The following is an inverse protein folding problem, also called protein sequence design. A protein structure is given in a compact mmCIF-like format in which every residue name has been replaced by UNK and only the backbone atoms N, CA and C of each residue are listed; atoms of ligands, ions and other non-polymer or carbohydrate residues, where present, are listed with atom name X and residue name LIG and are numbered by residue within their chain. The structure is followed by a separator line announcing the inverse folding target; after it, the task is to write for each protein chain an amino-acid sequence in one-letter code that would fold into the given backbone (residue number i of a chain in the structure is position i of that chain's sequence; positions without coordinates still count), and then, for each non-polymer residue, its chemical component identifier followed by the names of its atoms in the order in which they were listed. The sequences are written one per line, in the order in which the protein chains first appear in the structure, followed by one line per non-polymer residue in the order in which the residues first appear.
data_IF_499826076753
#
_entry.id   IF_499826076753
#
_cell.length_a   1.000
_cell.length_b   1.000
_cell.length_c   1.000
_cell.angle_alpha   90.00
_cell.angle_beta   90.00
_cell.angle_gamma   90.00
#
_symmetry.space_group_name_H-M   'P 1'
#
loop_
_entity.id
_entity.type
_entity.pdbx_description
1 polymer ?
#
# COMPACT_ATOMS: atom_id res chain seq x y z
N UNK A 1 20.60 -9.99 6.13
CA UNK A 1 20.32 -8.35 4.96
C UNK A 1 19.23 -8.82 3.78
N UNK A 2 18.40 -7.83 4.49
CA UNK A 2 16.89 -8.07 3.76
C UNK A 2 16.91 -7.71 2.00
N UNK A 3 16.79 -8.55 1.32
CA UNK A 3 17.06 -8.50 -0.26
C UNK A 3 16.45 -7.16 -0.70
N UNK A 4 17.05 -6.42 -1.35
CA UNK A 4 16.64 -4.64 -2.14
C UNK A 4 15.31 -5.29 -2.94
N UNK A 5 14.00 -4.80 -2.33
CA UNK A 5 12.60 -4.82 -3.27
C UNK A 5 13.11 -4.18 -5.06
N UNK A 6 12.82 -4.97 -5.48
CA UNK A 6 13.32 -4.90 -7.20
C UNK A 6 12.18 -3.82 -7.01
N UNK A 7 11.75 -2.55 -8.04
CA UNK A 7 10.66 -1.60 -8.33
C UNK A 7 9.97 -2.42 -9.21
N UNK A 8 8.70 -2.53 -9.38
CA UNK A 8 8.08 -3.11 -10.50
C UNK A 8 7.69 -1.93 -11.23
N UNK A 9 7.60 -2.34 -12.39
CA UNK A 9 7.18 -1.46 -13.71
C UNK A 9 5.73 -1.04 -13.57
N UNK A 10 6.01 0.53 -13.50
CA UNK A 10 4.90 1.66 -13.32
C UNK A 10 4.68 2.02 -11.95
N UNK A 11 6.17 1.92 -11.30
CA UNK A 11 6.32 2.87 -9.78
C UNK A 11 7.70 3.29 -10.34
N UNK A 12 7.46 4.81 -9.90
CA UNK A 12 8.76 5.83 -9.92
C UNK A 12 8.70 6.83 -9.13
N UNK A 13 9.53 7.56 -9.27
CA UNK A 13 10.04 9.20 -8.80
C UNK A 13 11.18 8.24 -7.49
N UNK A 14 10.48 9.43 -6.03
CA UNK A 14 11.52 9.46 -4.84
C UNK A 14 10.93 10.64 -3.77
N UNK A 15 10.45 9.85 -2.71
CA UNK A 15 9.75 8.79 -2.68
C UNK A 15 9.01 8.14 -3.85
N UNK A 16 8.85 7.12 -3.63
CA UNK A 16 7.95 6.22 -4.87
C UNK A 16 6.09 6.69 -5.04
N UNK A 17 6.16 6.24 -6.47
CA UNK A 17 4.75 6.92 -7.24
C UNK A 17 4.39 5.42 -8.04
N UNK A 18 3.26 5.08 -7.44
CA UNK A 18 2.47 4.23 -8.57
C UNK A 18 1.40 4.42 -9.40
N UNK A 19 1.61 4.17 -10.68
CA UNK A 19 0.55 4.38 -11.59
C UNK A 19 1.11 3.43 -12.90
N UNK A 20 -0.02 1.84 -12.39
CA UNK A 20 0.17 0.64 -12.61
C UNK A 20 -1.28 0.92 -13.58
N UNK A 21 -1.70 0.38 -15.15
CA UNK A 21 -2.80 -0.12 -15.70
C UNK A 21 -3.70 1.77 -15.48
N UNK A 22 -5.09 0.95 -15.83
CA UNK A 22 -6.23 2.16 -16.10
C UNK A 22 -6.93 2.88 -14.47
N UNK A 23 -6.62 3.82 -14.49
CA UNK A 23 -8.08 4.15 -13.13
C UNK A 23 -9.01 3.04 -13.41
N UNK A 24 -10.21 2.36 -12.49
CA UNK A 24 -11.09 1.78 -11.90
C UNK A 24 -10.92 1.00 -12.96
N UNK A 25 -9.90 0.20 -13.37
CA UNK A 25 -9.72 -1.07 -13.95
C UNK A 25 -9.14 -2.29 -13.73
N UNK A 26 -9.45 -3.63 -13.52
CA UNK A 26 -8.68 -4.87 -12.82
C UNK A 26 -7.19 -4.63 -13.90
N UNK A 27 -6.49 -4.72 -12.76
CA UNK A 27 -4.44 -4.43 -12.39
C UNK A 27 -4.49 -2.85 -12.45
N UNK A 28 -5.62 -1.92 -12.33
CA UNK A 28 -5.15 -0.61 -11.82
C UNK A 28 -4.75 -0.22 -10.43
N UNK A 29 -3.67 0.20 -10.43
CA UNK A 29 -2.83 1.01 -8.95
C UNK A 29 -2.36 2.70 -9.29
N UNK A 30 -3.14 3.40 -8.71
CA UNK A 30 -2.75 4.83 -9.02
C UNK A 30 -2.49 5.00 -7.22
N UNK A 31 -1.50 5.83 -6.90
CA UNK A 31 -0.77 5.51 -5.74
C UNK A 31 0.25 6.34 -5.26
N UNK A 32 1.02 7.01 -4.05
CA UNK A 32 1.98 7.55 -3.73
C UNK A 32 2.47 7.51 -1.98
N UNK A 33 3.47 7.69 -2.17
CA UNK A 33 4.06 7.69 -0.81
C UNK A 33 4.23 9.08 -0.34
N UNK A 34 3.49 9.97 0.59
CA UNK A 34 3.90 11.21 0.61
C UNK A 34 4.70 10.71 2.37
N UNK A 35 5.26 12.14 2.43
CA UNK A 35 6.26 12.13 4.14
C UNK A 35 5.81 13.39 4.52
N UNK A 36 4.46 13.73 5.10
CA UNK A 36 4.85 14.99 5.92
C UNK A 36 5.71 15.56 6.40
N UNK A 37 5.46 16.74 6.40
CA UNK A 37 5.97 17.44 7.70
C UNK A 37 5.92 17.27 9.12
N UNK A 38 4.95 16.73 9.16
CA UNK A 38 4.11 16.72 10.78
C UNK A 38 3.99 15.20 11.58
N UNK A 39 5.16 14.43 11.18
CA UNK A 39 5.66 13.77 11.58
C UNK A 39 5.54 12.10 10.87
N UNK A 40 4.59 11.60 9.66
CA UNK A 40 3.96 10.40 9.59
C UNK A 40 4.70 10.41 8.06
N UNK A 41 4.93 8.61 8.00
CA UNK A 41 4.88 8.72 5.96
C UNK A 41 3.30 7.58 5.77
N UNK A 42 2.74 8.23 4.72
CA UNK A 42 1.60 7.77 4.26
C UNK A 42 1.80 7.32 2.96
N UNK A 43 1.22 6.02 3.18
CA UNK A 43 0.66 5.45 1.93
C UNK A 43 -0.26 5.82 1.28
N UNK A 44 -0.47 6.50 0.33
CA UNK A 44 -1.83 6.94 -0.24
C UNK A 44 -2.31 5.87 -1.66
N UNK A 45 -3.37 5.66 -1.30
CA UNK A 45 -4.07 4.94 -2.46
C UNK A 45 -5.19 5.73 -3.28
N UNK A 46 -5.16 6.25 -4.19
CA UNK A 46 -5.94 6.94 -5.09
C UNK A 46 -7.15 6.07 -5.98
N UNK A 47 -6.63 5.01 -6.30
CA UNK A 47 -7.73 3.74 -6.61
C UNK A 47 -6.64 2.67 -6.58
N UNK A 48 -7.34 1.22 -6.63
CA UNK A 48 -6.76 -0.06 -6.39
C UNK A 48 -7.64 -1.06 -6.87
N UNK A 49 -7.32 -1.81 -7.98
CA UNK A 49 -7.98 -3.21 -8.30
C UNK A 49 -7.47 -4.05 -8.09
N UNK A 50 -7.73 -4.77 -7.86
CA UNK A 50 -6.65 -6.22 -7.49
C UNK A 50 -7.31 -7.96 -7.86
N UNK A 51 -8.79 -7.59 -8.32
CA UNK A 51 -9.44 -8.55 -8.66
C UNK A 51 -9.78 -7.99 -10.54
N UNK A 52 -10.46 -9.25 -10.90
CA UNK A 52 -10.95 -9.05 -12.11
C UNK A 52 -11.03 -10.61 -13.03
N UNK A 53 -11.58 -10.60 -14.34
CA UNK A 53 -11.14 -11.75 -15.01
C UNK A 53 -9.85 -12.73 -15.22
N UNK A 54 -10.08 -13.50 -15.66
CA UNK A 54 -8.50 -14.46 -15.72
C UNK A 54 -8.01 -13.77 -17.37
N UNK A 55 -8.48 -13.43 -18.36
CA UNK A 55 -8.03 -12.53 -18.95
C UNK A 55 -6.80 -11.64 -18.49
N UNK A 56 -7.61 -11.14 -17.61
CA UNK A 56 -6.70 -9.87 -16.64
C UNK A 56 -5.40 -10.47 -15.52
N UNK A 57 -5.45 -11.45 -15.40
CA UNK A 57 -4.40 -12.20 -14.67
C UNK A 57 -3.34 -11.71 -14.53
N UNK A 58 -2.43 -11.48 -15.51
CA UNK A 58 -0.97 -10.72 -15.62
C UNK A 58 -1.07 -9.38 -15.42
N UNK A 59 -2.23 -8.46 -15.43
CA UNK A 59 -2.10 -7.12 -14.85
C UNK A 59 -2.49 -7.19 -13.79
N UNK A 60 -3.45 -7.59 -13.17
CA UNK A 60 -3.78 -7.95 -11.72
C UNK A 60 -2.51 -8.30 -10.85
N UNK A 61 -1.65 -9.30 -11.41
CA UNK A 61 -0.24 -9.56 -10.47
C UNK A 61 0.80 -8.61 -10.86
N UNK A 62 0.96 -7.43 -11.74
CA UNK A 62 1.46 -6.22 -11.87
C UNK A 62 0.73 -5.51 -10.56
N UNK A 63 0.08 -5.06 -10.71
CA UNK A 63 -0.63 -4.24 -9.42
C UNK A 63 -0.41 -4.69 -8.21
N UNK A 64 -0.64 -6.01 -7.48
CA UNK A 64 -0.33 -6.60 -6.67
C UNK A 64 1.52 -6.27 -6.03
N UNK A 65 1.92 -6.54 -7.08
CA UNK A 65 3.59 -6.43 -7.20
C UNK A 65 4.20 -4.95 -6.51
N UNK A 66 2.97 -4.27 -7.23
CA UNK A 66 3.57 -2.63 -7.26
C UNK A 66 3.16 -2.19 -5.74
N UNK A 67 1.35 -2.56 -5.77
CA UNK A 67 0.89 -2.49 -4.11
C UNK A 67 1.76 -3.15 -3.02
N UNK A 68 2.35 -4.02 -2.92
CA UNK A 68 3.31 -4.42 -1.90
C UNK A 68 4.99 -3.74 -2.02
N UNK A 69 5.04 -3.53 -2.84
CA UNK A 69 6.52 -2.38 -2.77
C UNK A 69 6.29 -1.63 -2.29
N UNK A 70 5.40 -0.66 -2.56
CA UNK A 70 4.52 0.59 -2.46
C UNK A 70 4.84 0.67 -0.78
N UNK A 71 4.13 -0.38 0.03
CA UNK A 71 3.57 -0.74 0.87
C UNK A 71 5.14 -0.86 2.16
N UNK A 72 5.95 -1.51 1.29
CA UNK A 72 6.89 -1.73 2.18
C UNK A 72 8.16 -0.77 1.72
N UNK A 73 8.03 -0.11 1.25
CA UNK A 73 8.69 1.37 0.61
C UNK A 73 8.42 1.93 1.75
N UNK A 74 7.20 2.79 1.55
CA UNK A 74 6.48 2.97 3.00
C UNK A 74 7.19 2.94 4.33
N UNK A 75 7.18 1.14 4.45
CA UNK A 75 7.43 0.86 5.84
C UNK A 75 8.89 0.95 5.99
N UNK A 76 9.93 1.11 4.97
CA UNK A 76 11.17 1.35 4.79
C UNK A 76 11.59 2.82 4.96
N UNK A 77 10.67 3.70 4.48
CA UNK A 77 10.99 5.24 4.34
C UNK A 77 10.22 5.50 6.34
N UNK A 78 9.83 5.07 6.55
CA UNK A 78 9.18 5.52 8.24
C UNK A 78 10.28 5.10 9.04
N UNK A 79 11.18 3.87 8.96
CA UNK A 79 11.94 2.83 9.40
C UNK A 79 13.32 4.10 9.99
N UNK A 80 13.35 4.49 8.57
CA UNK A 80 14.34 5.29 8.35
C UNK A 80 14.63 6.87 8.70
N UNK A 81 13.20 7.01 8.98
CA UNK A 81 12.93 8.51 9.95
C UNK A 81 12.64 7.98 11.27
N UNK A 82 12.87 6.72 12.03
CA UNK A 82 12.67 5.94 13.25
C UNK A 82 10.94 6.24 13.78
N UNK A 83 10.11 5.93 12.51
CA UNK A 83 8.86 5.88 12.99
C UNK A 83 8.55 4.60 13.33
N UNK A 84 7.64 4.11 14.03
CA UNK A 84 7.71 2.67 14.34
C UNK A 84 5.96 2.45 13.67
N UNK A 85 5.65 3.35 12.93
CA UNK A 85 4.53 3.32 12.09
C UNK A 85 4.07 4.00 11.09
N UNK A 86 3.39 3.42 9.67
CA UNK A 86 2.83 4.59 9.43
C UNK A 86 1.70 4.28 8.47
N UNK A 87 1.22 4.90 7.42
CA UNK A 87 -0.48 5.67 7.61
C UNK A 87 -0.59 4.98 6.03
N UNK A 88 -1.49 3.92 5.84
CA UNK A 88 -2.14 3.14 5.10
C UNK A 88 -3.63 3.95 4.65
N UNK A 89 -3.86 4.93 3.20
CA UNK A 89 -4.92 5.66 3.47
C UNK A 89 -5.31 5.33 2.17
N UNK A 90 -6.75 5.30 1.65
CA UNK A 90 -7.48 5.21 0.72
C UNK A 90 -8.29 6.18 0.69
N UNK A 91 -8.32 6.60 -0.39
CA UNK A 91 -9.50 8.19 -0.64
C UNK A 91 -10.24 6.74 -1.90
N UNK A 92 -11.60 8.28 -1.02
CA UNK A 92 -13.21 7.36 -2.03
C UNK A 92 -13.25 5.69 -1.64
N UNK A 93 -12.51 5.48 0.14
CA UNK A 93 -12.77 3.59 0.20
C UNK A 93 -14.00 3.23 0.27
N UNK A 94 -14.26 2.78 -0.55
CA UNK A 94 -15.57 1.15 -0.65
C UNK A 94 -15.42 0.66 0.35
N UNK A 95 -16.05 -0.34 0.66
CA UNK A 95 -16.25 -1.63 1.85
C UNK A 95 -15.22 -2.60 1.51
N UNK A 96 -14.97 -2.84 0.51
CA UNK A 96 -13.98 -3.87 -0.37
C UNK A 96 -12.20 -3.63 0.09
N UNK A 97 -12.35 -1.85 0.03
CA UNK A 97 -10.93 -1.35 0.55
C UNK A 97 -10.79 -1.49 2.06
N UNK A 98 -11.87 -1.00 2.56
CA UNK A 98 -12.15 -1.15 4.30
C UNK A 98 -11.86 -2.56 4.87
N UNK A 99 -12.53 -3.24 4.38
CA UNK A 99 -11.99 -4.80 4.57
C UNK A 99 -10.40 -5.07 4.21
N UNK A 100 -10.23 -5.05 3.33
CA UNK A 100 -8.68 -4.88 2.73
C UNK A 100 -7.88 -4.75 3.64
N UNK A 101 -8.02 -3.23 3.98
CA UNK A 101 -7.42 -2.22 4.76
C UNK A 101 -7.12 -2.77 6.10
N UNK A 102 -8.06 -3.29 6.69
CA UNK A 102 -8.77 -3.39 8.40
C UNK A 102 -7.77 -4.99 8.54
N UNK A 103 -8.22 -6.35 7.44
CA UNK A 103 -7.21 -7.27 7.39
C UNK A 103 -5.56 -7.33 7.20
N UNK A 104 -5.35 -6.29 6.66
CA UNK A 104 -3.86 -6.10 6.51
C UNK A 104 -3.81 -5.33 8.35
N UNK A 105 -4.35 -4.60 8.37
CA UNK A 105 -3.99 -3.91 10.01
C UNK A 105 -3.85 -4.88 10.87
N UNK A 106 -4.86 -6.04 10.64
CA UNK A 106 -5.06 -6.73 11.66
C UNK A 106 -3.72 -7.85 11.89
N UNK A 107 -3.02 -8.08 10.44
CA UNK A 107 -1.90 -9.17 10.45
C UNK A 107 -0.42 -8.47 10.84
N UNK A 108 0.01 -7.39 10.51
CA UNK A 108 0.83 -6.34 9.98
C UNK A 108 1.17 -5.01 10.53
N UNK A 109 -0.24 -4.42 10.98
CA UNK A 109 -0.70 -2.96 12.19
C UNK A 109 -1.03 -3.45 13.16
N UNK A 110 -1.58 -2.41 13.56
CA UNK A 110 -2.34 -2.19 14.92
C UNK A 110 -3.58 -2.43 14.66
N UNK A 111 -4.41 -3.88 15.14
CA UNK A 111 -5.64 -4.60 15.15
C UNK A 111 -6.49 -2.86 15.72
N UNK A 112 -7.77 -2.86 14.62
CA UNK A 112 -8.86 -1.80 15.03
C UNK A 112 -8.38 -0.23 14.80
N UNK A 113 -7.17 -0.04 14.51
CA UNK A 113 -6.75 1.44 13.63
C UNK A 113 -7.46 2.02 12.67
N UNK A 114 -8.49 1.17 12.54
CA UNK A 114 -9.33 1.24 11.03
C UNK A 114 -10.20 2.55 11.19
N UNK A 115 -9.66 4.08 10.58
CA UNK A 115 -10.57 5.17 10.83
C UNK A 115 -11.01 5.81 9.84
N UNK A 116 -12.53 5.70 9.70
CA UNK A 116 -13.34 6.32 8.53
C UNK A 116 -13.20 8.06 8.59
N UNK A 117 -12.73 8.79 7.05
CA UNK A 117 -12.26 10.06 7.26
C UNK A 117 -13.26 10.80 6.02
N UNK A 118 -14.69 10.80 6.39
CA UNK A 118 -15.36 11.27 5.33
C UNK A 118 -15.99 10.28 4.36
N UNK A 119 -15.38 10.21 2.90
CA UNK A 119 -15.50 8.75 2.31
C UNK A 119 -14.32 7.87 2.00
N UNK A 120 -12.96 8.68 2.99
CA UNK A 120 -11.73 8.10 2.92
C UNK A 120 -11.45 7.35 4.04
N UNK A 121 -10.77 6.26 4.08
CA UNK A 121 -10.31 4.97 5.10
C UNK A 121 -8.95 5.34 5.32
N UNK A 122 -8.56 5.72 6.74
CA UNK A 122 -7.19 5.36 6.92
C UNK A 122 -6.92 4.04 7.99
N UNK A 123 -5.35 3.01 7.89
CA UNK A 123 -4.85 2.28 8.82
C UNK A 123 -3.63 2.44 9.61
N UNK A 124 -3.39 2.06 10.54
CA UNK A 124 -1.76 1.74 11.22
C UNK A 124 -1.47 1.09 10.84
N UNK A 125 -0.49 0.60 10.37
CA UNK A 125 0.82 -0.23 10.11
C UNK A 125 2.27 -0.09 10.89
N UNK A 126 2.64 -1.34 11.37
CA UNK A 126 3.88 -1.20 12.23
C UNK A 126 5.04 -1.89 10.52
N UNK A 127 6.04 -0.56 11.10
CA UNK A 127 7.08 -0.88 10.30
C UNK A 127 7.83 -2.18 10.04
N UNK A 128 8.64 -2.72 11.40
CA UNK A 128 9.32 -3.73 11.36
C UNK A 128 8.49 -4.90 11.18
N UNK A 129 6.80 -4.99 11.63
CA UNK A 129 6.42 -6.21 10.67
C UNK A 129 6.23 -5.94 9.35
N UNK A 130 6.04 -5.16 8.53
CA UNK A 130 5.40 -4.90 7.28
C UNK A 130 7.22 -5.45 6.50
N UNK A 131 7.95 -4.47 7.30
CA UNK A 131 9.58 -5.21 7.00
C UNK A 131 10.04 -6.45 7.36
N UNK A 132 9.39 -7.05 8.32
CA UNK A 132 9.75 -8.51 8.48
C UNK A 132 8.91 -9.44 7.63
N UNK A 133 7.90 -9.45 7.13
CA UNK A 133 6.87 -10.05 6.22
C UNK A 133 7.50 -9.98 4.65
N UNK A 134 8.99 -11.29 4.85
CA UNK A 134 9.82 -11.25 3.60
C UNK A 134 8.61 -12.00 3.01
N UNK A 135 7.75 -10.97 1.50
CA UNK A 135 6.99 -11.17 0.79
C UNK A 135 6.54 -12.42 -0.13
N UNK A 136 5.76 -13.37 -0.02
CA UNK A 136 4.84 -13.27 -1.26
C UNK A 136 3.73 -13.33 -0.47
N UNK A 137 2.70 -12.58 -0.73
CA UNK A 137 1.17 -12.39 -0.54
C UNK A 137 0.59 -13.41 -1.56
N UNK A 138 -0.47 -14.69 -1.11
CA UNK A 138 -0.30 -15.70 -1.89
C UNK A 138 -1.75 -14.48 -2.34
#
# INVERSE_FOLDING_TARGET
MATPLVRPQGVFANPPQARVGAFGRPGGLMAYIDTDATGYTRYYINAIVLSGPDNQAQAIRKARDAHRYMIASAAALANHRGWPTFKFYGWQANTNFQAHANKLAARVGAMGSGVAIGLDYEVILHTSKVLAENYPLG
#
